data_IF_195995584479
#
_entry.id   IF_195995584479
#
_cell.length_a   1.000
_cell.length_b   1.000
_cell.length_c   1.000
_cell.angle_alpha   90.00
_cell.angle_beta   90.00
_cell.angle_gamma   90.00
#
_symmetry.space_group_name_H-M   'P 1'
#
loop_
_entity.id
_entity.type
_entity.pdbx_description
1 polymer ?
#
# COMPACT_ATOMS: atom_id res chain seq x y z
N UNK A 1 5.98 5.72 6.88
CA UNK A 1 5.93 5.68 5.14
C UNK A 1 6.39 6.17 4.62
N UNK A 2 7.43 6.38 3.58
CA UNK A 2 7.67 7.11 2.48
C UNK A 2 7.02 7.82 1.51
N UNK A 3 7.49 8.76 1.20
CA UNK A 3 6.61 9.26 -0.03
C UNK A 3 5.81 8.82 -1.27
N UNK A 4 6.76 8.16 -1.47
CA UNK A 4 6.53 6.94 -2.86
C UNK A 4 5.35 6.26 -2.67
N UNK A 5 5.13 5.39 -1.39
CA UNK A 5 3.71 5.25 -1.37
C UNK A 5 2.21 6.03 -1.89
N UNK A 6 2.63 7.21 -1.51
CA UNK A 6 1.22 7.73 -1.58
C UNK A 6 1.05 8.05 -3.30
N UNK A 7 2.23 8.73 -3.69
CA UNK A 7 2.71 8.53 -5.56
C UNK A 7 2.08 7.34 -6.19
N UNK A 8 2.01 6.62 -5.53
CA UNK A 8 1.81 4.88 -6.08
C UNK A 8 0.45 4.90 -5.82
N UNK A 9 -0.36 5.26 -4.88
CA UNK A 9 -1.44 4.98 -5.04
C UNK A 9 -2.35 5.67 -6.04
N UNK A 10 -2.00 7.14 -5.91
CA UNK A 10 -2.21 8.22 -6.65
C UNK A 10 -2.28 7.48 -8.10
N UNK A 11 -1.41 7.45 -8.92
CA UNK A 11 -0.95 6.91 -9.51
C UNK A 11 -1.89 5.54 -10.22
N UNK A 12 -2.33 4.43 -9.44
CA UNK A 12 -2.74 3.60 -9.15
C UNK A 12 -4.15 3.45 -9.65
N UNK A 13 -4.89 4.49 -8.82
CA UNK A 13 -6.23 5.21 -8.47
C UNK A 13 -6.30 6.04 -9.68
N UNK A 14 -5.49 6.80 -10.56
CA UNK A 14 -5.63 7.42 -11.99
C UNK A 14 -5.77 6.42 -12.90
N UNK A 15 -5.06 5.01 -12.99
CA UNK A 15 -5.02 3.77 -13.93
C UNK A 15 -6.01 2.88 -13.95
N UNK A 16 -6.88 2.71 -12.47
CA UNK A 16 -8.19 2.03 -12.80
C UNK A 16 -8.86 3.20 -13.16
N UNK A 17 -9.26 4.16 -13.39
CA UNK A 17 -9.96 5.16 -13.58
C UNK A 17 -11.29 5.62 -12.30
N UNK A 18 -10.68 5.56 -11.41
CA UNK A 18 -11.69 5.64 -9.59
C UNK A 18 -11.15 7.43 -9.47
N UNK A 19 -11.72 8.18 -9.80
CA UNK A 19 -11.60 9.35 -10.26
C UNK A 19 -12.28 10.09 -9.14
N UNK A 20 -13.63 9.51 -8.42
CA UNK A 20 -14.60 9.68 -7.45
C UNK A 20 -14.21 9.09 -6.19
N UNK A 21 -14.27 10.08 -4.97
CA UNK A 21 -13.94 9.46 -3.44
C UNK A 21 -14.25 8.31 -3.18
N UNK A 22 -15.53 8.46 -3.31
CA UNK A 22 -16.12 6.97 -2.91
C UNK A 22 -15.67 5.80 -3.65
N UNK A 23 -15.51 5.52 -4.55
CA UNK A 23 -14.65 4.33 -5.56
C UNK A 23 -13.94 3.96 -5.11
N UNK A 24 -12.43 5.52 -4.75
CA UNK A 24 -11.34 5.43 -3.83
C UNK A 24 -11.50 4.51 -2.69
N UNK A 25 -12.14 4.67 -2.02
CA UNK A 25 -12.18 5.03 -0.41
C UNK A 25 -12.64 3.15 -0.53
N UNK A 26 -13.69 3.26 -1.10
CA UNK A 26 -14.28 1.22 -1.58
C UNK A 26 -12.99 0.58 -1.49
N UNK A 27 -11.98 0.96 -2.14
CA UNK A 27 -10.87 -0.23 -2.34
C UNK A 27 -10.06 -0.12 -1.38
N UNK A 28 -9.88 0.53 0.25
CA UNK A 28 -9.12 0.51 1.40
C UNK A 28 -9.55 -0.72 1.78
N UNK A 29 -8.72 -1.78 2.04
CA UNK A 29 -8.48 -2.68 3.30
C UNK A 29 -7.97 -2.35 4.93
N UNK A 30 -8.99 -2.74 5.33
CA UNK A 30 -8.32 -2.48 6.75
C UNK A 30 -7.56 -4.21 7.22
N UNK A 31 -6.98 -4.34 7.79
CA UNK A 31 -6.26 -5.39 8.24
C UNK A 31 -6.02 -5.09 10.04
N UNK A 32 -5.57 -6.07 10.61
CA UNK A 32 -5.38 -5.69 12.01
C UNK A 32 -5.08 -6.89 12.80
N UNK A 33 -3.83 -6.83 13.49
CA UNK A 33 -3.03 -8.04 14.21
C UNK A 33 -3.05 -7.96 15.86
N UNK A 34 -2.98 -8.79 16.40
CA UNK A 34 -2.90 -8.75 17.85
C UNK A 34 -1.30 -8.43 17.83
N UNK A 35 -0.60 -7.87 18.63
CA UNK A 35 0.45 -7.04 19.05
C UNK A 35 1.12 -7.54 20.47
N UNK A 36 1.72 -7.95 20.51
CA UNK A 36 2.14 -8.55 22.08
C UNK A 36 3.72 -8.23 22.20
N UNK A 37 3.85 -7.29 23.25
CA UNK A 37 5.48 -6.70 23.58
C UNK A 37 4.85 -5.68 23.92
N UNK A 38 6.40 -4.57 23.04
CA UNK A 38 6.80 -2.97 23.12
C UNK A 38 6.35 -2.80 21.34
N UNK A 39 5.07 -1.94 21.84
CA UNK A 39 4.53 -1.39 20.42
C UNK A 39 5.42 -0.40 19.22
N UNK A 40 6.13 0.49 20.56
CA UNK A 40 7.13 1.31 19.44
C UNK A 40 7.87 0.47 18.30
N UNK A 41 8.85 -0.84 19.34
CA UNK A 41 9.45 -1.93 18.30
C UNK A 41 8.59 -2.43 17.14
N UNK A 42 7.40 -3.26 17.41
CA UNK A 42 6.75 -3.65 16.46
C UNK A 42 6.75 -2.44 15.54
N UNK A 43 5.67 -1.06 15.59
CA UNK A 43 5.86 -0.62 14.72
C UNK A 43 6.76 -0.37 13.61
N UNK A 44 8.53 -0.26 14.42
CA UNK A 44 9.52 0.40 13.43
C UNK A 44 9.81 -1.13 12.56
N UNK A 45 9.53 -2.05 12.97
CA UNK A 45 9.52 -3.88 12.33
C UNK A 45 8.86 -3.71 11.12
N UNK A 46 7.65 -3.34 11.85
CA UNK A 46 6.26 -3.61 10.37
C UNK A 46 6.66 -2.10 9.07
N UNK A 47 7.41 -0.90 9.57
CA UNK A 47 7.47 -0.09 9.02
C UNK A 47 8.56 -0.43 8.01
N UNK A 48 9.80 -0.99 7.95
CA UNK A 48 10.89 -1.87 7.89
C UNK A 48 10.33 -2.82 6.65
N UNK A 49 9.32 -3.65 7.39
CA UNK A 49 8.91 -4.94 6.23
C UNK A 49 8.52 -4.34 5.33
N UNK A 50 7.30 -3.33 5.49
CA UNK A 50 6.75 -2.73 4.43
C UNK A 50 7.47 -2.63 3.80
N UNK A 51 8.61 -1.30 4.18
CA UNK A 51 9.34 -0.19 3.25
C UNK A 51 10.47 -1.02 2.05
N UNK A 52 10.95 -2.81 2.29
CA UNK A 52 11.57 -3.43 1.82
C UNK A 52 10.47 -4.20 0.72
N UNK A 53 9.70 -4.84 1.25
CA UNK A 53 8.36 -5.65 0.34
C UNK A 53 7.80 -4.99 -0.50
N UNK A 54 7.97 -3.84 -0.43
CA UNK A 54 7.29 -2.98 -1.53
C UNK A 54 8.51 -1.79 -1.79
N UNK A 55 9.20 -2.46 -2.87
CA UNK A 55 10.23 -1.75 -3.65
C UNK A 55 9.80 -0.92 -4.47
N UNK A 56 10.76 -0.39 -5.59
CA UNK A 56 10.25 0.59 -6.50
C UNK A 56 9.68 -0.33 -7.45
N UNK A 57 10.17 -1.18 -8.09
CA UNK A 57 9.89 -2.26 -9.20
C UNK A 57 7.98 -2.71 -8.48
N UNK A 58 8.27 -3.23 -7.48
CA UNK A 58 6.71 -3.79 -7.21
C UNK A 58 5.95 -3.10 -7.75
N UNK A 59 6.01 -1.52 -6.79
CA UNK A 59 5.57 -0.06 -6.67
C UNK A 59 4.79 -0.30 -7.98
N UNK A 60 5.89 -0.07 -8.89
CA UNK A 60 5.47 0.11 -10.74
C UNK A 60 4.68 -0.81 -11.64
N UNK A 61 4.71 -1.87 -10.35
CA UNK A 61 3.76 -3.03 -11.10
C UNK A 61 2.77 -2.98 -10.59
N UNK A 62 2.23 -2.91 -9.27
CA UNK A 62 0.98 -2.42 -9.06
C UNK A 62 0.51 -1.27 -9.48
N UNK A 63 1.26 -0.10 -9.57
CA UNK A 63 0.47 1.35 -10.65
C UNK A 63 -0.08 0.82 -11.58
N UNK A 64 1.01 -0.03 -12.53
CA UNK A 64 0.39 -0.35 -13.85
C UNK A 64 -0.72 -1.55 -14.12
N UNK A 65 -1.10 -1.93 -12.63
CA UNK A 65 -2.42 -2.79 -12.35
C UNK A 65 -3.63 -2.27 -11.82
N UNK A 66 -3.56 -1.04 -11.54
CA UNK A 66 -4.46 0.00 -11.69
C UNK A 66 -4.87 -0.30 -9.76
N UNK A 67 -3.61 -1.41 -9.10
CA UNK A 67 -3.35 -1.15 -7.64
C UNK A 67 -3.91 -2.82 -7.01
N UNK A 68 -4.13 -3.44 -8.25
CA UNK A 68 -3.97 -4.93 -7.95
C UNK A 68 -2.93 -5.79 -8.36
N UNK A 69 -2.84 -6.33 -7.07
CA UNK A 69 -1.85 -7.50 -6.83
C UNK A 69 -1.90 -8.45 -7.83
N UNK A 70 -1.02 -9.24 -8.63
CA UNK A 70 -1.37 -10.11 -9.67
C UNK A 70 -0.86 -11.38 -8.81
N UNK A 71 -1.94 -12.34 -8.04
CA UNK A 71 -1.22 -13.62 -7.76
C UNK A 71 -0.48 -13.95 -9.20
N UNK A 72 0.69 -14.09 -8.13
CA UNK A 72 1.29 -15.61 -9.26
C UNK A 72 1.05 -17.06 -8.49
#
# INVERSE_FOLDING_TARGET
>A
LDARFQHAIDRAAMVAGLDDTDSYVAQWRRESAELAGDLAAAVATEITRINAAYNRDRLERLVRSGGVEEAI
#
